data_IF_595878817630
#
_entry.id   IF_595878817630
#
_cell.length_a   1.000
_cell.length_b   1.000
_cell.length_c   1.000
_cell.angle_alpha   90.00
_cell.angle_beta   90.00
_cell.angle_gamma   90.00
#
_symmetry.space_group_name_H-M   'P 1'
#
loop_
_entity.id
_entity.type
_entity.pdbx_description
1 polymer ?
#
# COMPACT_ATOMS: atom_id res chain seq x y z
N UNK A 1 -19.00 13.07 11.28
CA UNK A 1 -17.79 13.10 10.77
C UNK A 1 -16.85 11.94 10.75
N UNK A 2 -16.59 11.82 9.23
CA UNK A 2 -15.57 10.68 9.14
C UNK A 2 -14.31 10.70 9.81
N UNK A 3 -13.52 10.37 10.79
CA UNK A 3 -12.33 9.56 11.65
C UNK A 3 -11.46 9.44 10.04
N UNK A 4 -10.56 9.98 9.90
CA UNK A 4 -9.39 9.51 9.16
C UNK A 4 -8.90 7.90 9.46
N UNK A 5 -9.05 7.73 8.79
CA UNK A 5 -8.48 5.86 8.90
C UNK A 5 -6.88 6.06 9.73
N UNK A 6 -7.17 5.94 10.90
CA UNK A 6 -5.40 5.52 11.72
C UNK A 6 -5.09 4.02 11.93
N UNK A 7 -4.22 3.78 11.22
CA UNK A 7 -3.42 2.70 11.35
C UNK A 7 -2.51 2.12 12.93
N UNK A 8 -2.45 1.46 13.36
CA UNK A 8 -1.56 1.64 14.74
C UNK A 8 -0.24 0.45 13.89
N UNK A 9 0.64 1.16 14.76
CA UNK A 9 2.25 0.56 14.41
C UNK A 9 1.92 -1.15 14.40
N UNK A 10 1.64 -1.33 15.41
CA UNK A 10 1.58 -3.17 16.10
C UNK A 10 0.71 -3.56 14.57
N UNK A 11 -0.77 -3.44 14.48
CA UNK A 11 -1.27 -3.27 12.82
C UNK A 11 -0.34 -3.68 12.19
N UNK A 12 0.46 -2.83 11.49
CA UNK A 12 1.31 -2.55 10.15
C UNK A 12 2.28 -3.79 10.36
N UNK A 13 2.79 -3.83 11.76
CA UNK A 13 4.05 -4.86 11.87
C UNK A 13 3.27 -6.35 12.00
N UNK A 14 2.27 -6.53 12.21
CA UNK A 14 1.73 -8.03 12.23
C UNK A 14 1.37 -8.29 11.18
N UNK A 15 1.00 -7.76 9.90
CA UNK A 15 0.43 -7.65 8.50
C UNK A 15 2.12 -7.54 7.82
N UNK A 16 3.30 -7.05 8.00
CA UNK A 16 4.09 -6.70 6.81
C UNK A 16 4.73 -7.96 6.90
N UNK A 17 5.15 -9.38 7.63
CA UNK A 17 5.26 -11.04 6.90
C UNK A 17 4.50 -11.22 6.18
N UNK A 18 2.89 -11.16 5.96
CA UNK A 18 1.99 -11.67 4.88
C UNK A 18 1.75 -10.31 3.82
N UNK A 19 2.15 -9.35 4.18
CA UNK A 19 2.57 -8.08 3.05
C UNK A 19 3.60 -8.54 1.94
N UNK A 20 4.82 -9.14 2.39
CA UNK A 20 5.81 -9.41 1.77
C UNK A 20 5.91 -10.91 1.18
N UNK A 21 5.38 -11.57 1.72
CA UNK A 21 5.18 -13.18 1.13
C UNK A 21 4.08 -12.94 0.13
N UNK A 22 3.27 -11.96 -0.03
CA UNK A 22 2.12 -11.92 -1.08
C UNK A 22 2.58 -10.80 -2.02
N UNK A 23 3.75 -9.84 -2.17
CA UNK A 23 4.16 -9.05 -3.20
C UNK A 23 4.41 -9.88 -4.53
N UNK A 24 4.78 -9.20 -5.67
CA UNK A 24 3.91 -10.10 -7.13
C UNK A 24 6.01 -9.99 -7.32
N UNK A 25 7.07 -10.43 -7.69
CA UNK A 25 7.96 -10.99 -7.94
C UNK A 25 8.33 -10.70 -9.21
N UNK A 26 7.21 -11.33 -10.18
CA UNK A 26 7.59 -11.02 -11.49
C UNK A 26 7.59 -9.40 -11.54
N UNK A 27 6.44 -8.77 -11.25
CA UNK A 27 6.56 -7.01 -11.23
C UNK A 27 8.29 -6.71 -10.40
N UNK A 28 8.36 -7.18 -9.97
CA UNK A 28 9.55 -6.57 -9.17
C UNK A 28 10.59 -6.77 -9.49
N UNK A 29 10.70 -7.74 -9.97
CA UNK A 29 11.82 -7.95 -11.33
C UNK A 29 11.73 -7.05 -12.48
N UNK A 30 10.62 -7.05 -12.88
CA UNK A 30 10.21 -6.46 -14.10
C UNK A 30 10.52 -5.20 -14.03
N UNK A 31 10.29 -4.29 -13.04
CA UNK A 31 10.49 -2.73 -12.31
C UNK A 31 12.01 -2.56 -12.01
N UNK A 32 13.13 -3.57 -11.50
CA UNK A 32 14.50 -3.62 -11.30
C UNK A 32 14.69 -3.34 -12.75
N UNK A 33 14.53 -4.19 -13.33
CA UNK A 33 14.93 -4.07 -15.27
C UNK A 33 14.75 -2.92 -15.92
N UNK A 34 13.85 -2.08 -15.57
CA UNK A 34 13.24 -0.93 -15.90
C UNK A 34 13.80 0.19 -15.63
N UNK A 35 14.36 -0.21 -14.08
CA UNK A 35 14.93 1.32 -13.35
C UNK A 35 16.66 1.48 -13.92
N UNK A 36 16.81 0.10 -13.92
CA UNK A 36 18.39 0.01 -14.16
C UNK A 36 18.77 0.40 -15.42
N UNK A 37 18.44 0.15 -16.60
CA UNK A 37 17.72 0.89 -17.66
C UNK A 37 17.94 2.49 -18.02
N UNK A 38 17.32 3.08 -16.70
CA UNK A 38 16.63 4.62 -16.65
C UNK A 38 17.93 5.29 -15.96
N UNK A 39 18.40 4.93 -14.97
CA UNK A 39 19.60 5.49 -14.20
C UNK A 39 20.92 5.55 -14.48
N UNK A 40 21.83 6.52 -14.73
CA UNK A 40 23.14 6.30 -14.76
C UNK A 40 23.97 6.15 -13.81
N UNK A 41 24.90 4.82 -14.14
CA UNK A 41 25.54 4.61 -12.84
C UNK A 41 26.06 5.37 -11.61
N UNK A 42 26.21 6.89 -11.70
CA UNK A 42 26.69 8.04 -10.79
C UNK A 42 25.01 8.68 -10.62
N UNK A 43 23.91 8.00 -10.55
CA UNK A 43 23.01 8.81 -10.34
C UNK A 43 21.77 8.10 -9.31
N UNK A 44 21.80 8.87 -7.77
CA UNK A 44 20.71 7.90 -7.00
C UNK A 44 19.29 8.34 -8.12
N UNK A 45 18.87 6.60 -7.68
CA UNK A 45 17.73 6.42 -7.95
C UNK A 45 16.66 7.13 -6.96
N UNK A 46 15.50 8.20 -7.12
CA UNK A 46 14.52 9.00 -6.38
C UNK A 46 13.42 8.52 -6.62
N UNK A 47 12.66 7.67 -5.14
CA UNK A 47 11.71 7.03 -4.89
C UNK A 47 10.80 7.56 -4.02
N UNK A 48 9.58 8.11 -4.60
CA UNK A 48 8.19 8.74 -3.81
C UNK A 48 7.61 7.47 -3.22
N UNK A 49 7.04 7.08 -2.16
CA UNK A 49 6.49 6.29 -1.28
C UNK A 49 5.42 6.38 -0.54
N UNK A 50 3.91 6.68 -1.38
CA UNK A 50 3.16 7.15 -0.54
C UNK A 50 2.05 6.57 0.10
N UNK A 51 1.42 7.36 1.11
CA UNK A 51 0.68 6.65 2.73
C UNK A 51 2.03 5.30 3.12
N UNK A 52 3.44 5.81 3.16
CA UNK A 52 4.24 5.25 3.60
C UNK A 52 3.85 3.88 4.86
N UNK A 53 3.24 4.51 6.08
CA UNK A 53 3.01 3.99 6.93
C UNK A 53 4.60 3.68 7.83
N UNK A 54 4.55 2.63 7.97
CA UNK A 54 6.08 2.61 9.07
C UNK A 54 7.15 2.18 7.73
N UNK A 55 7.15 2.45 6.58
CA UNK A 55 8.31 2.26 5.70
C UNK A 55 8.51 0.47 5.44
N UNK A 56 7.42 -0.22 5.51
CA UNK A 56 7.64 -1.63 4.74
C UNK A 56 7.72 -1.73 3.23
N UNK A 57 7.08 -0.87 2.65
CA UNK A 57 7.03 -1.00 1.43
C UNK A 57 8.76 -1.12 0.90
N UNK A 58 9.85 0.50 1.74
CA UNK A 58 10.78 0.49 1.36
C UNK A 58 11.39 -1.16 1.31
N UNK A 59 11.37 -1.43 2.81
CA UNK A 59 12.41 -2.72 3.25
C UNK A 59 11.81 -3.96 2.54
N UNK A 60 10.66 -3.71 1.72
CA UNK A 60 10.19 -5.12 0.67
C UNK A 60 11.00 -4.40 -0.67
N UNK A 61 10.99 -3.42 -1.53
CA UNK A 61 11.62 -2.99 -2.16
C UNK A 61 13.03 -2.27 -2.67
N UNK A 62 13.80 -2.36 -1.77
CA UNK A 62 15.13 -1.35 -2.09
C UNK A 62 15.91 -2.97 -2.13
N UNK A 63 15.64 -3.74 -1.74
CA UNK A 63 17.00 -4.76 -2.24
C UNK A 63 16.87 -5.44 -3.20
N UNK A 64 15.67 -5.52 -3.89
CA UNK A 64 15.04 -6.03 -5.22
C UNK A 64 15.59 -4.48 -6.50
N UNK A 65 15.44 -3.66 -6.15
CA UNK A 65 16.00 -2.68 -7.03
C UNK A 65 17.70 -2.25 -6.87
N UNK A 66 18.33 -2.84 -6.06
CA UNK A 66 19.71 -2.30 -5.47
C UNK A 66 20.12 -1.10 -6.04
N UNK A 67 21.78 -1.03 -5.87
CA UNK A 67 22.32 0.27 -6.37
C UNK A 67 22.03 1.44 -5.04
N UNK A 68 22.44 2.24 -5.70
CA UNK A 68 21.98 4.13 -4.66
C UNK A 68 20.94 4.68 -4.75
N UNK A 69 20.03 4.76 -3.92
CA UNK A 69 18.22 4.80 -3.84
C UNK A 69 18.25 6.45 -2.68
N UNK A 70 17.37 7.43 -3.16
CA UNK A 70 16.72 8.55 -2.43
C UNK A 70 15.48 8.04 -1.93
N UNK A 71 15.10 7.75 -1.23
CA UNK A 71 13.81 7.49 -0.62
C UNK A 71 12.78 8.51 -0.16
N UNK A 72 11.88 8.71 -0.31
CA UNK A 72 11.17 10.09 0.07
C UNK A 72 9.68 9.33 0.60
N UNK A 73 9.81 8.98 2.20
CA UNK A 73 8.50 8.05 2.67
C UNK A 73 7.68 9.58 3.10
N UNK A 74 6.48 9.52 2.74
CA UNK A 74 5.70 10.29 2.92
C UNK A 74 3.95 9.81 3.36
N UNK A 75 3.38 10.00 4.37
CA UNK A 75 2.16 9.73 5.48
C UNK A 75 1.69 10.93 5.84
N UNK A 76 0.45 10.78 6.04
CA UNK A 76 -0.49 12.03 6.71
C UNK A 76 -0.15 11.49 8.82
N UNK A 77 0.15 10.47 8.63
CA UNK A 77 0.34 10.05 10.30
C UNK A 77 1.86 10.72 10.78
N UNK A 78 1.65 11.65 11.56
CA UNK A 78 3.46 11.93 12.34
C UNK A 78 4.00 10.74 12.83
N UNK A 79 3.22 9.57 13.96
CA UNK A 79 3.81 9.06 14.73
C UNK A 79 4.13 7.74 13.69
N UNK A 80 3.45 7.19 12.60
CA UNK A 80 3.97 6.44 11.19
C UNK A 80 5.02 6.81 10.94
N UNK A 81 5.28 7.97 10.96
CA UNK A 81 6.52 8.68 9.75
C UNK A 81 8.07 8.62 10.85
N UNK A 82 7.22 8.82 12.28
CA UNK A 82 8.34 8.72 13.24
C UNK A 82 8.70 6.90 13.65
N UNK A 83 8.08 5.81 13.25
CA UNK A 83 8.58 4.75 13.60
C UNK A 83 9.52 4.35 12.13
N UNK A 84 8.99 4.75 10.54
CA UNK A 84 9.58 4.48 9.74
C UNK A 84 10.66 4.56 9.86
N UNK A 85 11.78 5.10 10.20
CA UNK A 85 13.29 5.09 10.72
C UNK A 85 14.09 4.57 11.52
N UNK A 86 13.41 3.92 12.66
CA UNK A 86 13.48 3.11 13.35
C UNK A 86 13.72 2.01 12.93
N UNK A 87 12.60 1.25 12.41
CA UNK A 87 12.28 0.19 11.70
C UNK A 87 13.16 -0.16 10.79
N UNK A 88 13.50 1.10 9.79
CA UNK A 88 14.09 0.94 8.85
C UNK A 88 15.83 0.78 9.30
N UNK A 89 16.48 1.15 10.38
CA UNK A 89 17.63 1.04 10.86
C UNK A 89 17.69 -0.37 11.41
N UNK A 90 16.32 -1.00 12.65
CA UNK A 90 16.42 -2.35 12.83
C UNK A 90 16.37 -3.50 11.68
N UNK A 91 15.93 -3.22 10.64
CA UNK A 91 15.61 -4.12 9.62
C UNK A 91 17.26 -3.95 8.76
N UNK A 92 17.71 -3.27 8.71
CA UNK A 92 19.12 -2.98 8.29
C UNK A 92 20.01 -3.67 8.86
N UNK A 93 19.95 -3.69 10.27
CA UNK A 93 21.05 -4.57 11.09
C UNK A 93 20.85 -5.53 11.61
N UNK A 94 19.15 -6.13 11.01
CA UNK A 94 18.63 -7.80 11.10
C UNK A 94 19.64 -8.27 10.05
N UNK A 95 20.04 -7.61 9.03
CA UNK A 95 20.70 -7.92 7.43
C UNK A 95 21.99 -8.07 7.95
N UNK A 96 22.61 -7.78 9.07
CA UNK A 96 24.17 -7.55 9.13
C UNK A 96 24.39 -5.84 8.14
N UNK A 97 23.87 -5.19 8.04
CA UNK A 97 23.72 -3.61 7.14
C UNK A 97 24.68 -2.68 8.28
N UNK A 98 24.98 -1.77 7.83
CA UNK A 98 25.50 -0.32 8.10
C UNK A 98 24.20 0.34 8.13
N UNK A 99 23.14 0.93 9.28
CA UNK A 99 22.79 2.37 9.40
C UNK A 99 22.36 2.95 10.32
N UNK A 100 22.45 4.14 9.85
CA UNK A 100 22.97 5.52 10.98
C UNK A 100 21.35 6.46 10.98
N UNK A 101 20.72 6.56 11.64
CA UNK A 101 19.51 7.70 11.68
C UNK A 101 20.00 9.08 11.89
N UNK A 102 19.66 9.97 11.41
CA UNK A 102 19.98 12.02 11.67
C UNK A 102 18.29 12.13 11.74
N UNK A 103 18.46 13.28 12.62
CA UNK A 103 17.12 14.14 12.39
C UNK A 103 16.83 14.52 10.86
N UNK A 104 15.34 13.71 10.45
CA UNK A 104 14.70 14.39 9.39
C UNK A 104 15.49 13.05 8.03
N UNK A 105 17.02 12.14 8.15
CA UNK A 105 17.45 11.51 7.36
C UNK A 105 17.53 10.43 8.07
N UNK A 106 17.92 8.88 7.27
CA UNK A 106 18.72 7.71 7.48
C UNK A 106 19.37 7.14 6.60
N UNK A 107 20.54 6.70 7.04
CA UNK A 107 21.27 6.23 5.84
C UNK A 107 21.21 4.33 5.90
N UNK A 108 21.11 3.93 5.27
CA UNK A 108 21.86 2.19 5.23
C UNK A 108 21.97 2.24 4.12
N UNK A 109 23.85 1.54 4.67
CA UNK A 109 24.54 0.64 3.19
C UNK A 109 24.49 -0.97 3.75
N UNK A 110 24.18 -1.38 2.54
CA UNK A 110 24.68 -3.36 1.99
C UNK A 110 25.79 -3.52 0.94
N UNK A 111 26.01 -4.35 0.89
CA UNK A 111 26.56 -5.14 -0.22
C UNK A 111 26.59 -4.84 -1.38
N UNK A 112 24.92 -4.72 -2.00
CA UNK A 112 24.22 -3.79 -2.76
C UNK A 112 23.61 -2.86 -2.97
N UNK A 113 23.13 -1.86 -2.52
CA UNK A 113 22.59 -1.10 -1.70
C UNK A 113 22.85 0.29 -0.74
N UNK A 114 22.58 1.36 -1.30
CA UNK A 114 23.01 2.66 -0.46
C UNK A 114 21.96 3.59 -0.32
N UNK A 115 20.87 3.40 0.62
CA UNK A 115 19.85 4.44 0.81
C UNK A 115 20.17 5.43 1.39
N UNK A 116 19.27 6.74 1.13
CA UNK A 116 19.22 7.70 1.73
C UNK A 116 17.54 7.54 2.04
N UNK A 117 17.07 8.08 3.12
CA UNK A 117 15.73 8.09 3.61
C UNK A 117 15.13 9.34 3.94
N UNK A 118 14.49 10.08 3.57
CA UNK A 118 14.23 11.21 4.26
C UNK A 118 12.18 11.21 4.57
N UNK A 119 11.63 11.40 5.61
CA UNK A 119 10.44 11.69 5.58
C UNK A 119 9.54 12.74 5.70
N UNK A 120 8.19 13.39 4.96
CA UNK A 120 7.51 14.19 4.70
C UNK A 120 6.34 13.87 5.30
N UNK A 121 5.34 14.77 5.84
CA UNK A 121 4.05 15.07 6.36
C UNK A 121 3.20 15.15 4.99
N UNK A 122 2.47 14.42 4.66
CA UNK A 122 1.93 14.58 3.27
C UNK A 122 0.21 14.19 3.32
N UNK A 123 -0.63 14.92 3.26
CA UNK A 123 -1.87 14.55 3.28
C UNK A 123 -2.51 14.61 2.03
N UNK A 124 -2.79 13.52 1.19
CA UNK A 124 -2.95 13.42 -0.22
C UNK A 124 -4.58 13.78 -0.15
N UNK A 125 -5.28 14.30 0.41
CA UNK A 125 -6.30 14.92 0.39
C UNK A 125 -6.45 16.20 -0.64
N UNK A 126 -5.00 16.59 -0.71
CA UNK A 126 -4.65 17.44 -1.79
C UNK A 126 -4.06 17.34 -2.80
N UNK A 127 -4.78 16.30 -3.67
CA UNK A 127 -4.09 15.54 -5.03
C UNK A 127 -4.67 16.41 -5.73
N UNK A 128 -6.20 16.39 -5.84
CA UNK A 128 -7.34 16.75 -6.61
C UNK A 128 -7.16 18.72 -6.66
N UNK A 129 -6.22 19.32 -5.80
CA UNK A 129 -6.28 20.50 -5.30
C UNK A 129 -4.63 20.96 -6.32
N UNK A 130 -4.49 19.80 -6.94
CA UNK A 130 -3.23 20.18 -7.36
C UNK A 130 -3.40 20.54 -9.40
N UNK A 131 -4.39 20.83 -9.38
CA UNK A 131 -4.82 21.09 -11.10
C UNK A 131 -4.68 22.59 -11.43
N UNK A 132 -3.72 22.89 -12.46
CA UNK A 132 -3.30 24.06 -13.07
C UNK A 132 -4.25 24.83 -13.29
N UNK A 133 -4.31 25.80 -11.98
CA UNK A 133 -4.71 27.46 -12.43
C UNK A 133 -3.78 27.78 -12.45
N UNK A 134 -3.40 28.45 -14.11
CA UNK A 134 -2.52 29.35 -14.51
C UNK A 134 -2.22 30.56 -13.52
N UNK A 135 -1.40 30.71 -12.55
CA UNK A 135 -0.76 31.92 -11.76
C UNK A 135 -0.85 31.47 -9.99
N UNK A 136 -1.46 30.05 -9.67
CA UNK A 136 -1.35 30.12 -8.14
C UNK A 136 0.25 29.32 -8.33
N UNK A 137 1.03 29.59 -6.70
CA UNK A 137 2.17 28.96 -6.87
C UNK A 137 1.60 27.11 -6.80
N UNK A 138 2.91 26.53 -7.43
CA UNK A 138 2.54 24.95 -6.94
C UNK A 138 2.26 24.59 -5.74
N UNK A 139 0.76 23.36 -5.54
CA UNK A 139 0.63 22.66 -5.02
C UNK A 139 2.10 22.05 -4.21
N UNK A 140 2.35 22.19 -2.79
CA UNK A 140 2.98 21.56 -2.09
C UNK A 140 3.61 20.29 -2.53
N UNK A 141 2.06 19.30 -2.55
CA UNK A 141 2.29 17.71 -3.69
C UNK A 141 3.11 17.65 -4.44
N UNK A 142 2.83 18.26 -5.22
CA UNK A 142 3.77 18.61 -7.01
C UNK A 142 5.42 18.72 -6.49
N UNK A 143 5.81 19.57 -5.70
CA UNK A 143 7.42 18.94 -5.26
C UNK A 143 7.69 17.74 -5.05
N UNK A 144 6.50 17.32 -3.83
CA UNK A 144 7.25 15.70 -3.79
C UNK A 144 7.19 14.24 -4.90
N UNK A 145 6.93 15.07 -6.13
CA UNK A 145 7.06 14.73 -7.35
C UNK A 145 8.13 14.78 -8.12
N UNK A 146 8.82 15.72 -8.35
CA UNK A 146 9.69 16.20 -9.12
C UNK A 146 11.17 15.24 -8.97
N UNK A 147 11.76 15.06 -9.96
CA UNK A 147 12.99 14.34 -9.58
C UNK A 147 12.75 12.84 -9.30
N UNK A 148 11.45 12.21 -9.10
CA UNK A 148 11.12 10.78 -8.74
C UNK A 148 11.10 10.09 -10.22
N UNK A 149 11.94 8.67 -10.02
CA UNK A 149 11.84 8.11 -11.15
C UNK A 149 10.98 6.93 -10.81
N UNK A 150 10.46 6.65 -9.41
CA UNK A 150 9.48 6.04 -8.99
C UNK A 150 8.55 6.73 -7.85
N UNK A 151 7.65 6.11 -8.54
CA UNK A 151 6.42 6.27 -7.02
C UNK A 151 5.49 4.79 -7.09
N UNK A 152 5.64 5.00 -6.06
CA UNK A 152 5.08 3.47 -5.21
C UNK A 152 4.09 4.10 -4.01
N UNK A 153 3.42 2.88 -3.77
CA UNK A 153 2.52 2.76 -2.47
C UNK A 153 2.05 1.43 -2.33
N UNK A 154 1.81 1.19 -1.47
CA UNK A 154 1.50 -0.30 -0.88
C UNK A 154 -0.31 -0.17 0.34
N UNK A 155 -1.44 -0.91 -0.46
CA UNK A 155 -2.03 -0.63 0.17
C UNK A 155 -3.17 0.53 0.10
N UNK A 156 -3.24 1.37 -0.47
CA UNK A 156 -3.53 2.63 -0.96
C UNK A 156 -4.68 2.81 -1.68
N UNK A 157 -5.06 2.47 -3.43
CA UNK A 157 -5.42 2.43 -4.41
C UNK A 157 -6.92 2.40 -3.74
N UNK A 158 -7.58 1.37 -3.19
CA UNK A 158 -8.54 0.80 -2.83
C UNK A 158 -9.25 1.54 -1.86
N UNK A 159 -8.85 2.98 -1.24
CA UNK A 159 -8.86 3.42 -0.58
C UNK A 159 -9.40 5.14 -0.65
N UNK A 160 -8.66 5.37 -2.21
CA UNK A 160 -8.93 6.70 -3.22
C UNK A 160 -10.31 6.62 -3.52
N UNK A 161 -10.46 7.84 -4.08
CA UNK A 161 -11.79 8.10 -4.75
C UNK A 161 -11.14 7.78 -5.97
N UNK A 162 -12.07 7.74 -7.07
CA UNK A 162 -11.81 8.21 -8.32
C UNK A 162 -11.51 9.84 -8.70
N UNK A 163 -11.72 10.58 -8.43
CA UNK A 163 -10.92 11.66 -8.67
C UNK A 163 -9.55 12.06 -7.84
N UNK A 164 -8.87 11.36 -7.13
CA UNK A 164 -7.89 11.12 -6.45
C UNK A 164 -7.18 10.34 -7.14
N UNK A 165 -7.41 8.85 -7.87
CA UNK A 165 -6.51 8.20 -9.06
C UNK A 165 -6.34 8.55 -10.15
N UNK A 166 -7.44 9.58 -10.27
CA UNK A 166 -6.79 10.93 -12.09
C UNK A 166 -6.03 11.50 -11.51
N UNK A 167 -6.14 12.26 -10.44
CA UNK A 167 -5.20 13.21 -9.94
C UNK A 167 -3.70 12.75 -9.80
N UNK A 168 -3.70 11.64 -8.82
CA UNK A 168 -2.43 10.95 -9.02
C UNK A 168 -1.84 10.09 -10.12
N UNK A 169 -2.64 9.67 -10.78
CA UNK A 169 -2.22 9.10 -12.70
C UNK A 169 -1.55 10.18 -12.71
N UNK A 170 -1.90 11.84 -13.26
CA UNK A 170 -1.35 12.98 -13.40
C UNK A 170 -0.62 13.09 -12.98
N UNK A 171 -0.19 13.15 -11.72
CA UNK A 171 1.02 13.61 -11.30
C UNK A 171 2.58 12.73 -11.27
N UNK A 172 2.32 11.46 -11.78
CA UNK A 172 2.88 10.50 -12.07
C UNK A 172 3.37 10.51 -13.67
N UNK A 173 2.32 10.34 -14.39
CA UNK A 173 2.60 11.14 -15.66
C UNK A 173 3.94 12.33 -15.85
N UNK A 174 3.25 13.37 -15.36
CA UNK A 174 4.18 14.76 -15.24
C UNK A 174 5.57 14.59 -15.02
N UNK A 175 5.84 13.62 -13.65
CA UNK A 175 6.86 13.22 -13.45
C UNK A 175 7.98 12.46 -13.93
N UNK A 176 7.32 12.31 -14.86
CA UNK A 176 7.74 10.76 -16.21
C UNK A 176 8.01 9.27 -15.22
N UNK A 177 7.43 9.37 -13.79
CA UNK A 177 7.99 8.53 -13.25
C UNK A 177 7.57 7.03 -13.75
N UNK A 178 8.08 5.75 -13.29
CA UNK A 178 7.45 4.63 -13.32
C UNK A 178 6.38 4.45 -12.05
N UNK A 179 5.55 3.18 -12.23
CA UNK A 179 4.44 3.77 -10.79
C UNK A 179 4.86 1.89 -10.70
N UNK A 180 4.69 1.81 -9.68
CA UNK A 180 4.10 0.59 -8.41
C UNK A 180 3.63 0.50 -7.53
N UNK A 181 2.58 0.15 -7.45
CA UNK A 181 1.35 -0.01 -6.44
C UNK A 181 0.71 -1.22 -6.46
N UNK A 182 1.03 -1.49 -4.70
CA UNK A 182 1.33 -3.18 -4.32
C UNK A 182 0.06 -3.01 -3.57
N UNK A 183 -0.48 -4.63 -3.29
CA UNK A 183 -0.96 -4.61 -2.27
C UNK A 183 -2.51 -4.34 -2.06
N UNK A 184 -3.35 -3.86 -3.77
CA UNK A 184 -4.40 -3.32 -3.43
C UNK A 184 -5.56 -3.96 -3.53
N UNK A 185 -6.94 -4.30 -1.96
CA UNK A 185 -7.79 -4.92 -1.94
C UNK A 185 -8.04 -4.99 -3.42
N UNK A 186 -8.67 -6.48 -4.06
CA UNK A 186 -9.92 -6.51 -5.10
C UNK A 186 -11.14 -7.02 -4.77
N UNK A 187 -11.55 -7.26 -3.69
CA UNK A 187 -12.61 -7.73 -3.18
C UNK A 187 -12.49 -9.50 -2.90
N UNK A 188 -12.13 -9.72 -3.11
CA UNK A 188 -11.98 -11.64 -3.23
C UNK A 188 -11.43 -11.75 -1.89
N UNK A 189 -12.57 -12.60 -0.93
CA UNK A 189 -12.49 -13.18 0.15
C UNK A 189 -12.44 -14.88 0.47
N UNK A 190 -11.97 -15.34 0.91
CA UNK A 190 -12.35 -16.68 0.54
C UNK A 190 -11.84 -17.14 2.03
N UNK A 191 -12.48 -18.08 2.80
CA UNK A 191 -12.05 -19.15 4.09
C UNK A 191 -12.31 -20.33 4.06
N UNK A 192 -11.65 -20.85 4.69
CA UNK A 192 -11.44 -22.18 5.51
C UNK A 192 -11.31 -22.73 6.65
N UNK A 193 -12.25 -23.94 6.98
CA UNK A 193 -13.56 -24.28 6.47
C UNK A 193 -14.69 -23.36 6.00
N UNK A 194 -14.98 -23.70 5.12
CA UNK A 194 -16.69 -22.81 4.74
C UNK A 194 -17.48 -22.47 5.87
N UNK A 195 -18.27 -21.56 5.72
CA UNK A 195 -19.26 -21.11 6.74
C UNK A 195 -20.35 -20.32 5.83
N UNK A 196 -21.79 -21.05 6.22
CA UNK A 196 -23.35 -20.51 5.46
C UNK A 196 -22.77 -18.84 4.83
N UNK A 197 -22.70 -17.84 6.04
CA UNK A 197 -22.79 -16.15 5.96
C UNK A 197 -21.12 -15.88 5.39
N UNK A 198 -20.16 -16.59 5.14
CA UNK A 198 -19.19 -15.78 4.05
C UNK A 198 -19.52 -15.25 2.86
N UNK A 199 -19.84 -15.87 2.38
CA UNK A 199 -20.66 -14.60 1.12
C UNK A 199 -21.74 -13.58 1.54
N UNK A 200 -22.40 -13.47 2.45
CA UNK A 200 -22.87 -13.00 2.80
C UNK A 200 -21.99 -11.29 3.36
N UNK A 201 -21.10 -11.68 4.25
CA UNK A 201 -20.32 -10.86 4.71
C UNK A 201 -19.07 -10.37 3.99
N UNK A 202 -18.51 -11.04 3.18
CA UNK A 202 -17.76 -10.65 2.01
C UNK A 202 -18.51 -9.51 1.31
N UNK A 203 -19.55 -9.55 1.08
CA UNK A 203 -20.69 -8.83 0.30
C UNK A 203 -20.62 -7.62 0.96
N UNK A 204 -20.81 -7.69 2.66
CA UNK A 204 -21.00 -6.50 3.18
C UNK A 204 -19.89 -5.61 3.55
N UNK A 205 -18.66 -6.50 3.46
CA UNK A 205 -17.18 -5.58 3.83
C UNK A 205 -16.97 -4.91 2.28
N UNK A 206 -17.04 -5.70 0.94
CA UNK A 206 -17.20 -5.03 -0.05
C UNK A 206 -17.80 -3.65 -0.37
N UNK A 207 -19.32 -3.55 0.39
CA UNK A 207 -19.91 -2.32 0.09
C UNK A 207 -19.27 -1.22 1.27
N UNK A 208 -18.72 -2.00 2.32
CA UNK A 208 -17.90 -0.82 3.24
C UNK A 208 -16.54 -0.19 2.67
N UNK A 209 -16.31 -1.06 2.23
CA UNK A 209 -14.81 -0.76 1.43
C UNK A 209 -15.08 0.65 0.74
N UNK A 210 -16.55 0.56 -0.01
CA UNK A 210 -16.34 1.76 -1.25
C UNK A 210 -17.25 2.83 -0.88
N UNK A 211 -17.23 2.98 0.98
CA UNK A 211 -17.70 4.50 1.73
C UNK A 211 -16.37 5.23 1.52
N UNK A 212 -16.74 6.42 1.76
CA UNK A 212 -15.95 7.53 2.04
C UNK A 212 -14.83 7.06 3.42
N UNK A 213 -13.62 7.12 2.43
CA UNK A 213 -12.53 6.82 3.76
C UNK A 213 -11.96 7.78 3.72
N UNK A 214 -12.84 9.29 4.07
CA UNK A 214 -11.43 10.47 3.93
C UNK A 214 -11.01 11.02 2.60
N UNK A 215 -11.35 10.77 1.88
CA UNK A 215 -11.22 10.71 0.11
C UNK A 215 -12.42 11.49 -0.30
N UNK A 216 -13.75 11.06 -0.71
CA UNK A 216 -15.10 11.33 -0.90
C UNK A 216 -15.15 9.10 -1.18
N UNK A 217 -16.15 8.55 -1.39
CA UNK A 217 -16.52 7.58 -2.17
C UNK A 217 -15.41 6.82 -2.83
N UNK A 218 -14.97 5.44 -1.89
CA UNK A 218 -13.39 4.95 -2.18
C UNK A 218 -13.87 4.00 -3.29
N UNK A 219 -12.86 3.85 -3.92
CA UNK A 219 -13.12 2.80 -5.37
C UNK A 219 -13.14 1.60 -4.73
N UNK A 220 -12.27 1.34 -3.45
CA UNK A 220 -12.21 -0.26 -2.80
C UNK A 220 -11.97 -1.14 -4.03
N UNK A 221 -12.62 -2.49 -4.23
CA UNK A 221 -12.34 -3.27 -4.87
C UNK A 221 -12.06 -2.87 -6.56
N UNK A 222 -12.29 -1.97 -6.80
CA UNK A 222 -12.06 -1.32 -8.55
C UNK A 222 -11.20 -0.62 -8.62
N UNK A 223 -10.15 -0.14 -7.20
CA UNK A 223 -8.38 0.14 -7.29
C UNK A 223 -8.01 0.28 -8.42
N UNK A 224 -7.40 -0.85 -8.44
CA UNK A 224 -6.70 -1.31 -9.10
C UNK A 224 -6.81 -1.04 -11.08
N UNK A 225 -8.14 -1.44 -11.05
CA UNK A 225 -8.59 -1.64 -12.46
C UNK A 225 -8.86 -0.19 -13.15
N UNK A 226 -9.62 0.82 -11.62
CA UNK A 226 -9.59 2.12 -12.31
C UNK A 226 -8.00 2.93 -12.64
N UNK A 227 -7.61 2.56 -11.44
CA UNK A 227 -6.24 2.91 -11.75
C UNK A 227 -5.31 2.39 -12.91
N UNK A 228 -5.27 1.60 -13.58
CA UNK A 228 -4.77 1.01 -14.54
C UNK A 228 -5.44 1.75 -15.95
N UNK A 229 -6.21 2.03 -15.70
CA UNK A 229 -7.58 2.76 -17.25
C UNK A 229 -6.77 4.17 -17.33
N UNK A 230 -6.70 4.92 -15.68
CA UNK A 230 -6.07 5.90 -16.17
C UNK A 230 -5.01 6.15 -16.32
N UNK A 231 -4.06 5.43 -15.86
CA UNK A 231 -2.18 5.17 -16.64
C UNK A 231 -2.31 4.81 -18.17
N UNK A 232 -3.34 3.97 -18.59
CA UNK A 232 -3.28 3.65 -20.05
C UNK A 232 -3.24 4.63 -20.68
N UNK A 233 -4.71 5.77 -20.16
CA UNK A 233 -5.00 7.09 -21.00
C UNK A 233 -3.87 7.97 -21.12
N UNK A 234 -3.00 8.00 -20.14
CA UNK A 234 -1.81 9.03 -20.12
C UNK A 234 -0.53 8.21 -20.92
N UNK A 235 -0.73 7.21 -22.00
CA UNK A 235 0.42 6.57 -22.39
C UNK A 235 1.16 5.48 -21.47
N UNK A 236 0.87 5.11 -20.58
CA UNK A 236 1.75 3.91 -19.75
C UNK A 236 1.05 2.46 -20.27
N UNK A 237 2.41 1.98 -20.42
CA UNK A 237 2.02 0.30 -20.31
C UNK A 237 1.75 -0.02 -19.41
N UNK A 238 0.57 -0.99 -18.84
CA UNK A 238 -0.20 -1.16 -17.56
C UNK A 238 0.44 -2.67 -17.22
N UNK A 239 0.85 -3.39 -16.00
CA UNK A 239 0.44 -4.76 -16.19
C UNK A 239 0.14 -4.81 -14.64
N UNK A 240 -1.02 -6.01 -14.38
CA UNK A 240 -1.07 -6.41 -12.96
C UNK A 240 -1.00 -7.98 -12.79
N UNK A 241 -0.58 -8.51 -11.28
CA UNK A 241 -0.52 -9.45 -11.25
C UNK A 241 -0.96 -9.41 -9.80
N UNK A 242 -1.31 -10.71 -9.42
CA UNK A 242 -2.52 -11.31 -8.36
C UNK A 242 -0.91 -11.12 -7.15
N UNK A 243 -1.35 -10.84 -5.86
CA UNK A 243 -0.76 -10.19 -4.38
C UNK A 243 -1.62 -10.74 -3.50
N UNK A 244 -2.43 -11.87 -3.25
CA UNK A 244 -2.95 -12.36 -2.29
C UNK A 244 -2.28 -12.86 -1.31
N UNK A 245 -3.22 -12.54 0.44
CA UNK A 245 -2.67 -12.71 1.39
C UNK A 245 -3.27 -14.24 1.23
N UNK A 246 -2.43 -15.23 1.71
CA UNK A 246 -2.53 -16.83 1.92
C UNK A 246 -2.20 -16.91 3.45
N UNK A 247 -3.00 -16.88 4.47
CA UNK A 247 -2.57 -16.70 5.74
C UNK A 247 -3.37 -18.25 6.55
N UNK A 248 -2.10 -18.86 6.69
CA UNK A 248 -2.40 -20.21 7.34
C UNK A 248 -2.41 -20.39 9.39
N UNK A 249 -2.39 -21.40 9.97
CA UNK A 249 -2.61 -20.86 11.36
C UNK A 249 -1.56 -20.09 12.16
N UNK A 250 -0.32 -20.29 11.26
CA UNK A 250 1.27 -19.29 11.75
C UNK A 250 0.53 -17.85 11.77
N UNK A 251 -0.41 -17.39 11.27
CA UNK A 251 -1.37 -16.05 11.22
C UNK A 251 -2.10 -15.67 12.00
N UNK A 252 -2.63 -16.21 13.13
CA UNK A 252 -3.74 -16.62 13.62
C UNK A 252 -4.23 -15.33 14.42
N UNK A 253 -3.24 -14.90 14.66
CA UNK A 253 -3.64 -12.46 15.19
C UNK A 253 -3.70 -12.42 14.38
N UNK A 254 -3.21 -12.21 12.83
CA UNK A 254 -3.72 -11.11 11.66
C UNK A 254 -4.91 -11.68 11.66
N UNK A 255 -5.23 -12.99 11.32
CA UNK A 255 -6.92 -13.32 11.22
C UNK A 255 -8.12 -13.56 11.82
N UNK A 256 -7.86 -13.03 13.60
CA UNK A 256 -8.75 -12.57 14.67
C UNK A 256 -8.73 -11.39 14.53
N UNK A 257 -7.86 -10.37 13.96
CA UNK A 257 -8.10 -9.05 13.95
C UNK A 257 -9.04 -8.66 12.60
N UNK A 258 -8.43 -9.21 11.34
CA UNK A 258 -9.33 -9.35 10.16
C UNK A 258 -10.52 -9.62 10.44
N UNK A 259 -10.71 -10.92 11.03
CA UNK A 259 -12.05 -11.27 11.42
C UNK A 259 -13.15 -10.37 12.08
N UNK A 260 -12.52 -9.93 13.01
CA UNK A 260 -13.03 -8.50 14.02
C UNK A 260 -13.53 -7.51 13.32
N UNK A 261 -12.29 -7.16 12.36
CA UNK A 261 -12.77 -5.69 11.31
C UNK A 261 -13.55 -5.84 10.38
N UNK A 262 -13.90 -7.00 9.57
CA UNK A 262 -14.96 -7.88 8.89
C UNK A 262 -16.12 -7.48 9.82
N UNK A 263 -16.30 -8.00 10.63
CA UNK A 263 -17.48 -8.47 11.68
C UNK A 263 -18.01 -6.64 11.88
N UNK A 264 -16.92 -5.86 12.35
CA UNK A 264 -17.13 -4.35 12.73
C UNK A 264 -17.71 -3.78 11.33
N UNK A 265 -17.25 -3.87 10.19
CA UNK A 265 -17.62 -3.14 8.69
C UNK A 265 -18.77 -4.08 8.49
N UNK A 266 -19.35 -5.22 8.57
CA UNK A 266 -20.68 -6.03 8.47
C UNK A 266 -21.68 -5.42 9.01
N UNK A 267 -21.59 -5.11 10.02
CA UNK A 267 -22.64 -4.41 11.37
C UNK A 267 -22.56 -2.98 10.64
N UNK A 268 -21.95 -2.52 10.15
CA UNK A 268 -21.89 -0.81 9.94
C UNK A 268 -23.22 -0.56 9.13
N UNK A 269 -22.91 -1.82 7.78
CA UNK A 269 -23.24 -1.48 6.71
C UNK A 269 -24.77 -2.53 6.66
N UNK A 270 -24.87 -3.46 7.86
CA UNK A 270 -26.49 -3.99 7.76
C UNK A 270 -26.54 -4.59 9.38
N UNK A 271 -26.57 -3.04 10.16
CA UNK A 271 -27.03 -3.53 11.75
C UNK A 271 -27.90 -4.46 12.55
N UNK A 272 -29.04 -4.53 11.22
CA UNK A 272 -29.83 -5.34 12.03
C UNK A 272 -29.54 -6.78 11.39
N UNK A 273 -28.71 -6.68 11.09
CA UNK A 273 -27.84 -8.42 10.99
C UNK A 273 -27.08 -8.96 11.82
N UNK A 274 -26.66 -7.56 13.04
CA UNK A 274 -25.31 -8.08 14.16
C UNK A 274 -25.76 -8.98 14.39
N UNK A 275 -26.86 -9.82 14.84
CA UNK A 275 -27.06 -11.33 15.87
C UNK A 275 -26.23 -12.50 14.56
N UNK A 276 -26.18 -11.85 13.29
CA UNK A 276 -25.90 -13.42 12.42
C UNK A 276 -24.43 -12.72 12.01
N UNK A 277 -23.92 -11.87 12.04
CA UNK A 277 -22.47 -11.25 12.01
C UNK A 277 -21.30 -11.55 13.16
N UNK A 278 -22.18 -11.70 14.60
CA UNK A 278 -21.79 -11.91 15.75
C UNK A 278 -21.84 -13.19 16.15
N UNK A 279 -22.66 -14.55 15.26
CA UNK A 279 -22.40 -15.64 15.77
C UNK A 279 -21.66 -15.84 14.58
N UNK A 280 -21.42 -15.76 13.32
CA UNK A 280 -20.47 -15.64 11.94
C UNK A 280 -18.94 -15.89 12.76
N UNK A 281 -19.02 -14.46 13.40
CA UNK A 281 -17.27 -14.27 14.12
C UNK A 281 -16.77 -15.34 15.03
N UNK A 282 -18.09 -15.61 15.81
CA UNK A 282 -17.86 -16.59 17.35
C UNK A 282 -17.43 -17.93 16.30
N UNK A 283 -18.06 -18.44 15.21
CA UNK A 283 -17.50 -20.03 14.53
C UNK A 283 -15.91 -19.63 13.50
N UNK A 284 -15.82 -18.42 13.16
CA UNK A 284 -14.44 -18.37 12.25
C UNK A 284 -13.32 -18.36 13.58
N UNK A 285 -14.10 -17.55 14.52
CA UNK A 285 -12.77 -17.48 15.41
C UNK A 285 -12.58 -19.03 16.51
N UNK A 286 -13.55 -19.88 16.14
CA UNK A 286 -13.03 -21.35 16.57
C UNK A 286 -12.73 -21.96 15.53
N UNK A 287 -12.41 -21.52 14.43
CA UNK A 287 -11.99 -21.89 13.62
C UNK A 287 -10.04 -22.29 13.55
N UNK A 288 -10.00 -20.75 13.94
CA UNK A 288 -8.96 -20.03 14.17
C UNK A 288 -8.24 -20.51 15.15
N UNK A 289 -9.16 -20.55 16.44
CA UNK A 289 -8.57 -21.21 17.78
C UNK A 289 -7.99 -22.42 17.87
N UNK A 290 -9.01 -23.62 16.74
CA UNK A 290 -8.36 -25.03 16.63
C UNK A 290 -7.36 -24.89 15.56
N UNK A 291 -6.72 -23.89 15.14
CA UNK A 291 -5.68 -24.23 14.08
C UNK A 291 -6.14 -24.21 12.82
N UNK A 292 -7.38 -24.32 12.23
CA UNK A 292 -8.22 -24.99 11.00
C UNK A 292 -8.12 -23.80 10.19
N UNK A 293 -8.49 -22.55 10.47
CA UNK A 293 -8.65 -22.12 9.57
C UNK A 293 -7.65 -21.25 8.71
N UNK A 294 -7.87 -21.25 7.67
CA UNK A 294 -7.25 -20.66 6.49
C UNK A 294 -7.80 -19.55 5.33
N UNK A 295 -7.48 -18.28 5.59
CA UNK A 295 -7.89 -16.75 5.01
C UNK A 295 -7.20 -16.94 3.58
N UNK A 296 -8.00 -16.30 2.09
CA UNK A 296 -6.78 -15.83 1.55
C UNK A 296 -7.79 -14.37 1.16
N UNK A 297 -6.64 -13.49 1.29
CA UNK A 297 -7.54 -12.08 0.88
C UNK A 297 -7.08 -11.36 -0.22
N UNK A 298 -7.62 -11.36 -1.51
CA UNK A 298 -7.59 -10.81 -3.13
C UNK A 298 -6.67 -9.07 -2.70
N UNK A 299 -5.71 -9.09 -3.18
CA UNK A 299 -5.21 -8.37 -3.55
C UNK A 299 -4.52 -8.26 -4.86
N UNK A 300 -4.16 -7.10 -5.74
CA UNK A 300 -3.56 -7.07 -6.83
C UNK A 300 -2.42 -5.88 -6.94
N UNK A 301 -1.15 -6.28 -7.57
CA UNK A 301 -0.30 -5.23 -7.96
C UNK A 301 -0.53 -4.97 -8.97
N UNK A 302 -0.05 -3.27 -9.52
CA UNK A 302 0.00 -3.00 -10.27
C UNK A 302 1.41 -2.55 -10.98
N UNK A 303 1.87 -2.04 -11.95
CA UNK A 303 3.33 -2.01 -12.85
C UNK A 303 3.11 -0.75 -13.95
N UNK A 304 3.43 0.21 -13.69
CA UNK A 304 3.30 1.05 -15.19
C UNK A 304 4.19 1.92 -15.74
N UNK A 305 4.37 0.94 -16.56
CA UNK A 305 6.00 2.29 -17.54
C UNK A 305 5.27 2.58 -18.60
N UNK A 306 5.96 3.93 -18.76
CA UNK A 306 5.91 4.88 -20.29
C UNK A 306 5.86 4.22 -21.75
N UNK A 307 5.51 4.20 -22.23
CA UNK A 307 5.55 3.81 -23.93
C UNK A 307 6.48 4.82 -24.21
N UNK A 308 7.97 4.47 -24.87
CA UNK A 308 9.34 5.31 -25.18
C UNK A 308 8.48 5.82 -26.69
#
# INVERSE_FOLDING_TARGET
MSHPLTFSPDWLALREPADLAARSTILADELARVLTRAVSVDDRLGVLDLATGTGANLRALAPHIGGAQHWTLVDLDVRLLAEAPVRTCAWAVAKGWEATGHPGQTFVRGPEIDLTVSTGVLDLRHLTKSSDVAGRPASPIVGHFQGCRLVTASALLDLLSEPQVAALARLCHHARAVVLFVLTYDGRITCAPTEPDDEAIRDLVNRHQRTDKGFGPALGPDGTPRTASHLVDLGYRVRTEPSDWVLGPDFAELQRQLLAGWAHAACEMAPAQSGTVTAWLARRLAHVNAGRSRLAVGHRDLLATRIE
#
